data_IF_843831484186
#
_entry.id   IF_843831484186
#
_cell.length_a   1.000
_cell.length_b   1.000
_cell.length_c   1.000
_cell.angle_alpha   90.00
_cell.angle_beta   90.00
_cell.angle_gamma   90.00
#
_symmetry.space_group_name_H-M   'P 1'
#
loop_
_entity.id
_entity.type
_entity.pdbx_description
1 polymer ?
#
# COMPACT_ATOMS: atom_id res chain seq x y z
N UNK A 1 9.38 15.29 -10.93
CA UNK A 1 9.23 16.85 -10.23
C UNK A 1 7.93 17.32 -9.75
N UNK A 2 6.65 17.68 -10.82
CA UNK A 2 5.96 17.84 -11.21
C UNK A 2 4.68 16.33 -10.52
N UNK A 3 5.54 15.56 -10.42
CA UNK A 3 4.93 14.47 -10.18
C UNK A 3 4.17 14.57 -8.16
N UNK A 4 3.35 13.74 -8.25
CA UNK A 4 2.35 13.84 -6.90
C UNK A 4 2.86 12.71 -6.55
N UNK A 5 2.57 11.95 -4.54
CA UNK A 5 2.86 11.46 -4.27
C UNK A 5 1.67 10.71 -3.23
N UNK A 6 0.72 9.78 -2.81
CA UNK A 6 0.81 9.57 -1.42
C UNK A 6 1.12 10.41 -0.13
N UNK A 7 2.29 10.21 -0.30
CA UNK A 7 3.14 10.64 0.76
C UNK A 7 2.96 11.88 0.91
N UNK A 8 3.12 12.85 -0.16
CA UNK A 8 3.27 14.45 -0.10
C UNK A 8 1.65 15.03 0.17
N UNK A 9 0.30 14.15 -0.24
CA UNK A 9 -0.96 14.31 -0.24
C UNK A 9 -0.76 13.95 1.85
N UNK A 10 -0.64 12.78 2.28
CA UNK A 10 -0.82 12.49 3.86
C UNK A 10 -0.15 13.63 4.42
N UNK A 11 1.27 14.11 4.00
CA UNK A 11 1.77 15.69 4.57
C UNK A 11 0.44 16.88 4.61
N UNK A 12 -0.15 16.84 3.49
CA UNK A 12 -0.94 17.98 3.48
C UNK A 12 -2.38 17.88 4.34
N UNK A 13 -2.72 16.63 4.37
CA UNK A 13 -3.61 16.55 5.88
C UNK A 13 -2.93 16.88 6.98
N UNK A 14 -1.68 16.61 7.45
CA UNK A 14 -1.21 16.66 8.65
C UNK A 14 -0.66 18.04 8.67
N UNK A 15 -0.47 18.61 7.95
CA UNK A 15 -0.20 20.54 7.97
C UNK A 15 -1.51 21.19 7.85
N UNK A 16 -2.51 20.63 7.32
CA UNK A 16 -3.96 21.56 7.50
C UNK A 16 -4.31 21.03 9.21
N UNK A 17 -3.89 19.49 9.72
CA UNK A 17 -4.43 19.60 10.99
C UNK A 17 -3.81 20.46 11.66
N UNK A 18 -2.60 20.19 11.68
CA UNK A 18 -1.30 21.20 12.93
C UNK A 18 -2.04 22.86 12.60
N UNK A 19 -2.22 23.16 11.17
CA UNK A 19 -2.69 24.85 11.05
C UNK A 19 -3.83 25.05 11.66
N UNK A 20 -5.26 24.41 11.80
CA UNK A 20 -6.51 24.30 12.70
C UNK A 20 -6.32 24.05 14.19
N UNK A 21 -4.99 23.21 14.24
CA UNK A 21 -4.68 23.46 15.84
C UNK A 21 -4.00 24.71 16.52
N UNK A 22 -3.35 25.06 15.65
CA UNK A 22 -2.75 26.62 15.22
C UNK A 22 -3.57 27.87 15.93
N UNK A 23 -4.70 27.45 14.78
CA UNK A 23 -6.02 28.47 14.69
C UNK A 23 -6.44 28.52 15.93
N UNK A 24 -6.89 27.33 16.35
CA UNK A 24 -7.70 27.10 17.23
C UNK A 24 -7.24 27.57 18.98
N UNK A 25 -5.93 26.69 18.85
CA UNK A 25 -5.46 26.39 20.12
C UNK A 25 -4.39 27.14 20.65
N UNK A 26 -3.70 27.96 19.29
CA UNK A 26 -2.22 28.89 19.61
C UNK A 26 -2.32 29.75 18.98
N UNK A 27 -3.58 30.73 18.81
CA UNK A 27 -3.10 31.88 17.76
C UNK A 27 -2.80 32.95 18.44
N UNK A 28 -2.93 33.01 19.99
CA UNK A 28 -1.89 34.09 20.80
C UNK A 28 -0.35 33.77 20.42
N UNK A 29 -0.20 32.62 19.76
CA UNK A 29 1.35 32.78 19.92
C UNK A 29 1.71 32.54 18.56
N UNK A 30 1.09 33.21 17.32
CA UNK A 30 1.60 33.83 16.02
C UNK A 30 1.49 35.03 16.23
N UNK A 31 2.86 35.60 15.70
CA UNK A 31 3.23 36.37 15.76
C UNK A 31 3.85 37.01 14.56
N UNK A 32 3.46 36.91 13.27
CA UNK A 32 2.69 37.22 11.83
C UNK A 32 1.41 36.45 11.24
N UNK A 33 1.04 37.76 10.29
CA UNK A 33 -0.01 37.07 10.07
C UNK A 33 -1.74 36.89 10.50
N UNK A 34 -2.52 37.12 10.12
CA UNK A 34 -3.51 36.21 11.26
C UNK A 34 -3.90 34.96 10.87
N UNK A 35 -4.32 34.30 11.84
CA UNK A 35 -4.83 32.43 11.59
C UNK A 35 -6.34 32.54 12.23
N UNK A 36 -7.34 31.71 11.23
CA UNK A 36 -8.52 31.79 11.86
C UNK A 36 -8.64 30.26 11.11
N UNK A 37 -9.56 29.28 12.46
CA UNK A 37 -10.01 28.00 11.46
C UNK A 37 -11.22 28.19 10.91
N UNK A 38 -10.40 27.16 9.26
CA UNK A 38 -11.68 27.00 8.27
C UNK A 38 -11.75 25.90 7.83
N UNK A 39 -11.81 25.04 8.95
CA UNK A 39 -11.84 22.95 8.83
C UNK A 39 -10.63 23.10 7.38
N UNK A 40 -9.51 22.99 7.60
CA UNK A 40 -8.71 22.90 6.47
C UNK A 40 -8.26 21.42 6.85
N UNK A 41 -8.62 20.89 7.39
CA UNK A 41 -8.47 19.10 7.78
C UNK A 41 -9.60 18.79 6.61
N UNK A 42 -10.38 19.02 6.62
CA UNK A 42 -11.54 18.40 5.39
C UNK A 42 -11.35 18.85 3.90
N UNK A 43 -10.61 19.95 3.63
CA UNK A 43 -10.26 20.28 2.49
C UNK A 43 -9.36 19.21 1.52
N UNK A 44 -7.88 19.86 2.72
CA UNK A 44 -7.02 18.78 2.59
C UNK A 44 -7.09 16.92 2.39
N UNK A 45 -8.39 16.53 3.27
CA UNK A 45 -9.12 15.15 3.14
C UNK A 45 -8.94 15.35 1.36
N UNK A 46 -10.34 16.12 0.86
CA UNK A 46 -10.59 16.21 -0.35
C UNK A 46 -9.56 16.40 -0.87
N UNK A 47 -8.55 17.14 -1.03
CA UNK A 47 -7.54 16.98 -1.49
C UNK A 47 -6.54 15.56 -2.06
N UNK A 48 -6.51 15.13 -0.66
CA UNK A 48 -5.75 13.65 -0.80
C UNK A 48 -7.25 12.23 -1.49
N UNK A 49 -8.32 12.50 -1.29
CA UNK A 49 -8.76 11.72 -2.04
C UNK A 49 -8.84 11.84 -3.73
N UNK A 50 -7.94 13.00 -4.72
CA UNK A 50 -7.99 12.91 -6.00
C UNK A 50 -6.51 11.29 -5.83
N UNK A 51 -5.95 10.94 -5.44
CA UNK A 51 -4.87 9.66 -5.31
C UNK A 51 -5.78 8.34 -5.01
N UNK A 52 -6.61 8.75 -4.11
CA UNK A 52 -8.08 7.55 -4.41
C UNK A 52 -8.46 7.26 -5.96
N UNK A 53 -8.25 5.85 -6.30
CA UNK A 53 -8.81 5.80 -7.71
C UNK A 53 -9.82 5.49 -8.16
N UNK A 54 -10.69 6.57 -9.28
CA UNK A 54 -12.06 5.85 -9.48
C UNK A 54 -12.82 5.10 -10.55
N UNK A 55 -11.46 4.69 -11.38
CA UNK A 55 -11.53 3.64 -12.16
C UNK A 55 -11.13 2.33 -11.33
N UNK A 56 -12.18 2.20 -10.96
CA UNK A 56 -12.17 1.06 -10.11
C UNK A 56 -13.17 -0.34 -10.29
N UNK A 57 -13.65 -0.40 -11.79
CA UNK A 57 -14.74 -1.34 -11.96
C UNK A 57 -14.80 -2.89 -11.49
N UNK A 58 -16.01 -2.82 -11.07
CA UNK A 58 -16.58 -3.93 -10.43
C UNK A 58 -15.43 -4.46 -9.21
N UNK A 59 -14.57 -4.15 -8.79
CA UNK A 59 -13.53 -4.30 -7.47
C UNK A 59 -14.59 -5.14 -6.57
N UNK A 60 -15.33 -4.56 -6.10
CA UNK A 60 -16.42 -5.10 -5.44
C UNK A 60 -17.76 -5.50 -5.97
N UNK A 61 -17.85 -5.99 -7.03
CA UNK A 61 -19.07 -6.34 -7.78
C UNK A 61 -19.16 -7.83 -8.78
N UNK A 62 -17.62 -7.87 -9.11
CA UNK A 62 -17.31 -9.07 -9.86
C UNK A 62 -17.58 -10.47 -9.17
N UNK A 63 -18.26 -11.19 -10.03
CA UNK A 63 -18.27 -12.38 -9.50
C UNK A 63 -17.42 -13.19 -9.58
N UNK A 64 -15.89 -13.04 -10.10
CA UNK A 64 -15.10 -14.07 -9.42
C UNK A 64 -14.42 -14.34 -8.16
N UNK A 65 -13.50 -14.89 -7.92
CA UNK A 65 -13.16 -14.92 -6.90
C UNK A 65 -11.90 -14.01 -6.70
N UNK A 66 -11.40 -13.02 -5.76
CA UNK A 66 -10.31 -12.47 -5.77
C UNK A 66 -8.91 -12.98 -5.58
N UNK A 67 -8.12 -13.47 -6.52
CA UNK A 67 -6.96 -14.21 -6.54
C UNK A 67 -5.98 -13.46 -7.14
N UNK A 68 -4.49 -13.97 -6.81
CA UNK A 68 -3.41 -12.94 -8.10
C UNK A 68 -2.18 -14.64 -8.15
N UNK A 69 -1.92 -14.69 -9.35
CA UNK A 69 -0.98 -15.53 -10.03
C UNK A 69 0.31 -15.31 -9.86
N UNK A 70 1.01 -16.38 -8.96
CA UNK A 70 2.43 -16.05 -8.66
C UNK A 70 3.40 -15.43 -9.79
N UNK A 71 4.05 -14.47 -9.71
CA UNK A 71 5.04 -14.28 -10.20
C UNK A 71 6.23 -14.14 -9.36
N UNK A 72 7.06 -14.65 -9.77
CA UNK A 72 8.75 -14.44 -8.71
C UNK A 72 9.16 -12.60 -8.78
N UNK A 73 9.78 -12.51 -7.89
CA UNK A 73 10.41 -10.82 -8.14
C UNK A 73 12.33 -11.24 -8.84
N UNK A 74 13.07 -10.15 -9.54
CA UNK A 74 14.07 -10.24 -10.06
C UNK A 74 14.95 -9.85 -8.79
N UNK A 75 15.70 -10.23 -9.39
CA UNK A 75 17.14 -9.85 -8.31
C UNK A 75 17.55 -8.47 -9.79
N UNK A 76 17.77 -8.73 -10.88
CA UNK A 76 18.04 -7.86 -11.55
C UNK A 76 16.82 -7.05 -12.77
N UNK A 77 16.95 -5.54 -12.89
CA UNK A 77 15.89 -5.51 -13.77
C UNK A 77 15.54 -5.92 -15.69
N UNK A 78 16.85 -6.33 -16.09
CA UNK A 78 16.55 -7.13 -17.32
C UNK A 78 16.60 -8.59 -17.42
N UNK A 79 16.21 -9.22 -15.88
CA UNK A 79 15.55 -10.74 -16.16
C UNK A 79 13.90 -10.61 -16.22
N UNK A 80 14.00 -9.46 -15.91
CA UNK A 80 12.13 -8.94 -16.19
C UNK A 80 12.10 -9.04 -17.56
N UNK A 81 11.01 -9.70 -18.29
CA UNK A 81 9.89 -10.10 -17.77
C UNK A 81 10.01 -11.66 -18.21
N UNK A 82 11.61 -12.31 -18.72
CA UNK A 82 11.50 -13.47 -19.17
C UNK A 82 11.98 -14.66 -17.61
N UNK A 83 12.66 -14.29 -16.58
CA UNK A 83 12.74 -14.98 -15.54
C UNK A 83 11.84 -15.51 -14.32
N UNK A 84 11.46 -16.46 -13.88
CA UNK A 84 10.71 -16.62 -12.72
C UNK A 84 9.26 -15.39 -12.88
N UNK A 85 8.64 -15.94 -14.58
CA UNK A 85 7.56 -15.62 -15.37
C UNK A 85 6.16 -16.08 -14.69
N UNK A 86 5.10 -15.51 -14.64
CA UNK A 86 3.87 -15.95 -14.22
C UNK A 86 3.51 -17.49 -14.05
N UNK A 87 3.67 -18.05 -13.57
CA UNK A 87 3.10 -19.20 -13.09
C UNK A 87 1.53 -19.38 -12.82
N UNK A 88 0.49 -19.36 -13.91
CA UNK A 88 -0.84 -19.97 -13.51
C UNK A 88 -1.16 -21.03 -12.43
N UNK A 89 -0.69 -22.37 -12.71
CA UNK A 89 -0.92 -23.30 -11.65
C UNK A 89 -0.31 -22.76 -10.21
N UNK A 90 0.29 -21.55 -9.93
CA UNK A 90 -0.08 -21.35 -8.63
C UNK A 90 -0.78 -20.05 -8.79
N UNK A 91 -1.69 -20.12 -8.00
CA UNK A 91 -2.47 -19.12 -7.37
C UNK A 91 -3.07 -18.77 -5.83
N UNK A 92 -3.18 -17.40 -5.33
CA UNK A 92 -3.43 -17.75 -4.39
C UNK A 92 -4.43 -16.97 -4.05
N UNK A 93 -5.50 -17.10 -3.00
CA UNK A 93 -6.87 -16.44 -2.78
C UNK A 93 -6.59 -15.30 -1.50
N UNK A 94 -7.31 -14.17 -1.64
CA UNK A 94 -7.05 -13.01 -0.44
C UNK A 94 -8.17 -13.30 0.33
N UNK A 95 -7.68 -14.00 1.67
CA UNK A 95 -8.40 -14.28 3.13
C UNK A 95 -9.46 -13.07 3.56
N UNK A 96 -8.76 -11.74 3.26
CA UNK A 96 -9.65 -10.87 3.69
C UNK A 96 -10.90 -10.32 3.22
N UNK A 97 -10.53 -10.43 1.63
CA UNK A 97 -11.37 -9.96 0.99
C UNK A 97 -13.08 -9.63 1.21
N UNK A 98 -13.46 -10.90 1.40
CA UNK A 98 -14.85 -11.09 1.71
C UNK A 98 -15.54 -10.54 3.08
N UNK A 99 -14.55 -10.52 4.01
CA UNK A 99 -14.68 -9.11 5.03
C UNK A 99 -14.87 -7.87 4.61
N UNK A 100 -14.15 -7.25 4.13
CA UNK A 100 -14.35 -6.31 3.13
C UNK A 100 -15.45 -5.42 2.40
N UNK A 101 -15.41 -6.55 1.30
CA UNK A 101 -16.57 -6.85 0.52
C UNK A 101 -17.83 -6.73 1.31
N UNK A 102 -18.39 -7.35 2.29
CA UNK A 102 -19.19 -7.38 3.01
C UNK A 102 -19.54 -6.28 3.75
N UNK A 103 -18.38 -4.70 4.26
CA UNK A 103 -18.51 -3.81 4.44
C UNK A 103 -18.84 -2.92 3.49
N UNK A 104 -17.96 -2.87 2.60
CA UNK A 104 -17.94 -1.68 1.50
C UNK A 104 -18.15 -2.23 0.66
N UNK A 105 -19.15 -2.93 -0.22
CA UNK A 105 -19.65 -3.20 -1.27
C UNK A 105 -20.38 -1.83 -2.02
N UNK A 106 -20.95 -1.15 -1.36
CA UNK A 106 -21.31 -0.09 -1.94
C UNK A 106 -21.04 0.98 -2.25
N UNK A 107 -19.00 0.96 -2.04
CA UNK A 107 -18.87 1.50 -2.56
C UNK A 107 -17.64 1.49 -4.01
N UNK A 108 -17.11 2.20 -4.64
CA UNK A 108 -16.86 2.30 -6.23
C UNK A 108 -15.60 1.45 -6.14
N UNK A 109 -14.94 0.99 -5.17
CA UNK A 109 -13.28 0.04 -5.12
C UNK A 109 -12.59 0.28 -4.08
N UNK A 110 -11.64 -0.30 -3.97
CA UNK A 110 -10.89 0.52 -2.46
C UNK A 110 -10.56 2.08 -2.67
N UNK A 111 -10.63 2.03 -0.83
CA UNK A 111 -10.36 3.32 -0.45
C UNK A 111 -9.17 3.65 -0.12
N UNK A 112 -8.12 3.31 -0.82
CA UNK A 112 -6.87 3.60 -0.51
C UNK A 112 -6.24 4.58 -1.38
N UNK A 113 -5.03 5.27 -1.63
CA UNK A 113 -4.58 6.27 -2.28
C UNK A 113 -3.79 4.94 -3.17
N UNK A 114 -3.50 5.47 -4.75
CA UNK A 114 -2.23 5.05 -5.45
C UNK A 114 -1.53 5.68 -4.95
N UNK A 115 -0.05 4.96 -5.13
CA UNK A 115 1.15 5.86 -4.33
C UNK A 115 1.67 6.98 -5.13
N UNK A 116 1.35 7.15 -6.47
CA UNK A 116 2.16 8.36 -7.56
C UNK A 116 1.28 8.46 -8.74
N UNK A 117 1.33 9.93 -8.95
CA UNK A 117 0.64 10.47 -10.01
C UNK A 117 1.01 11.49 -11.15
N UNK A 118 1.25 11.59 -12.38
CA UNK A 118 1.59 12.66 -12.95
C UNK A 118 0.59 14.10 -12.69
N UNK A 119 0.68 15.17 -12.50
CA UNK A 119 -0.11 16.23 -11.95
C UNK A 119 -0.77 16.96 -12.43
N UNK A 120 0.24 16.99 -13.90
CA UNK A 120 0.01 17.75 -15.43
C UNK A 120 0.09 17.36 -16.70
N UNK A 121 0.27 15.88 -16.68
CA UNK A 121 0.44 14.76 -17.95
C UNK A 121 1.29 15.26 -18.72
N UNK A 122 2.52 15.24 -17.67
CA UNK A 122 3.87 15.34 -18.37
C UNK A 122 4.00 14.86 -19.41
N UNK A 123 3.74 13.13 -18.73
CA UNK A 123 4.36 11.90 -19.52
C UNK A 123 3.47 11.82 -20.56
N UNK A 124 2.47 12.76 -20.53
CA UNK A 124 1.43 12.41 -22.04
C UNK A 124 0.32 11.41 -21.93
N UNK A 125 0.19 10.30 -20.87
CA UNK A 125 -0.54 9.40 -21.20
C UNK A 125 -2.27 9.85 -20.63
N UNK A 126 -2.63 10.85 -19.70
CA UNK A 126 -3.79 11.36 -20.19
C UNK A 126 -3.96 12.36 -21.38
N UNK A 127 -5.28 12.96 -21.16
CA UNK A 127 -5.44 14.38 -22.05
C UNK A 127 -4.98 15.69 -21.51
N UNK A 128 -4.66 16.49 -22.40
CA UNK A 128 -4.41 17.96 -21.92
C UNK A 128 -3.32 17.90 -20.90
N UNK A 129 -4.03 18.10 -19.94
CA UNK A 129 -3.02 18.79 -18.35
C UNK A 129 -4.18 18.26 -17.50
N UNK A 130 -4.57 16.87 -17.82
CA UNK A 130 -5.39 16.06 -16.75
C UNK A 130 -4.50 15.26 -15.41
N UNK A 131 -4.94 15.17 -14.46
CA UNK A 131 -4.02 14.46 -13.25
C UNK A 131 -4.59 13.15 -13.73
N UNK A 132 -2.96 12.23 -14.08
CA UNK A 132 -2.80 10.93 -14.41
C UNK A 132 -1.86 10.12 -13.23
N UNK A 133 -3.06 8.63 -12.98
CA UNK A 133 -2.25 7.81 -12.49
C UNK A 133 -1.29 7.17 -13.16
N UNK A 134 -0.14 7.01 -12.40
CA UNK A 134 1.16 6.54 -13.15
C UNK A 134 1.68 5.07 -12.41
N UNK A 135 2.57 4.59 -12.74
CA UNK A 135 3.36 4.06 -11.91
C UNK A 135 4.96 3.73 -12.89
N UNK A 136 5.81 3.26 -12.07
CA UNK A 136 7.17 3.06 -11.94
C UNK A 136 8.05 1.59 -11.95
N UNK A 137 8.27 1.71 -10.47
CA UNK A 137 8.82 0.46 -9.97
C UNK A 137 8.10 -0.87 -10.30
N UNK A 138 8.46 -1.91 -10.95
CA UNK A 138 7.90 -3.25 -11.18
C UNK A 138 9.26 -4.48 -11.80
N UNK A 139 10.59 -4.15 -11.44
CA UNK A 139 11.16 -5.24 -11.75
C UNK A 139 12.54 -5.51 -10.89
N UNK A 140 12.03 -5.45 -9.62
CA UNK A 140 13.01 -6.35 -8.48
C UNK A 140 13.83 -5.28 -7.96
N UNK A 141 14.85 -5.55 -7.28
CA UNK A 141 15.27 -4.90 -6.22
C UNK A 141 16.04 -4.12 -6.46
N UNK A 142 17.23 -4.50 -7.86
CA UNK A 142 17.77 -3.48 -8.29
C UNK A 142 17.14 -2.30 -9.79
N UNK A 143 16.03 -2.63 -9.46
CA UNK A 143 15.42 -1.54 -10.25
C UNK A 143 15.50 -0.13 -9.45
N UNK A 144 16.34 0.45 -10.00
CA UNK A 144 16.35 2.73 -9.16
C UNK A 144 15.68 3.17 -9.79
N UNK A 145 15.27 4.37 -9.58
CA UNK A 145 14.40 5.52 -10.39
C UNK A 145 15.19 5.88 -11.22
N UNK A 146 16.02 5.21 -11.85
CA UNK A 146 16.81 5.71 -12.93
C UNK A 146 16.44 5.05 -14.20
N UNK A 147 16.29 3.09 -13.94
CA UNK A 147 15.75 2.66 -14.63
C UNK A 147 14.20 1.82 -15.02
N UNK A 148 13.64 2.70 -14.27
CA UNK A 148 12.16 2.38 -14.36
C UNK A 148 11.54 2.48 -16.01
N UNK A 149 10.33 2.40 -16.48
CA UNK A 149 9.61 2.63 -17.56
C UNK A 149 8.60 3.04 -16.82
N UNK A 150 8.12 4.51 -16.77
CA UNK A 150 6.87 4.98 -16.45
C UNK A 150 5.71 4.55 -17.54
N UNK A 151 4.59 4.24 -17.03
CA UNK A 151 3.53 4.00 -17.57
C UNK A 151 1.99 3.54 -16.96
N UNK A 152 0.88 4.16 -17.80
CA UNK A 152 -0.36 4.28 -16.86
C UNK A 152 -0.91 2.96 -16.24
N UNK A 153 -1.43 3.70 -15.07
CA UNK A 153 -2.30 2.78 -14.05
C UNK A 153 -3.47 2.04 -14.92
N UNK A 154 -4.20 2.81 -15.75
CA UNK A 154 -5.31 2.41 -16.39
C UNK A 154 -4.72 1.75 -18.06
N UNK A 155 -4.31 0.82 -18.59
CA UNK A 155 -3.93 0.28 -19.59
C UNK A 155 -4.88 0.11 -20.67
N UNK A 156 -4.97 1.15 -21.59
CA UNK A 156 -5.60 1.07 -22.63
C UNK A 156 -5.52 0.48 -23.79
N UNK A 157 -4.05 0.36 -24.02
CA UNK A 157 -3.23 -0.96 -24.99
C UNK A 157 -2.62 0.49 -26.06
N UNK A 158 -2.94 1.63 -25.45
CA UNK A 158 -2.76 2.85 -26.49
C UNK A 158 -0.74 2.80 -26.56
N UNK A 159 -0.48 2.97 -25.58
CA UNK A 159 1.13 3.13 -25.69
C UNK A 159 2.10 1.62 -25.42
N UNK A 160 3.48 1.97 -25.53
CA UNK A 160 4.07 0.78 -25.97
C UNK A 160 3.70 -0.11 -26.54
N UNK A 161 3.44 -1.32 -26.28
CA UNK A 161 3.02 -2.66 -27.96
C UNK A 161 1.66 -2.70 -27.86
N UNK A 162 1.21 -1.25 -28.60
CA UNK A 162 -0.09 -0.89 -29.02
C UNK A 162 -1.02 -1.98 -29.53
N UNK A 163 -2.42 -2.09 -28.79
CA UNK A 163 -3.09 -2.82 -29.03
C UNK A 163 -3.00 -4.46 -29.45
N UNK A 164 -1.37 -4.56 -28.35
CA UNK A 164 -1.29 -6.18 -28.35
C UNK A 164 -1.08 -6.04 -26.77
N UNK A 165 0.45 -5.87 -25.83
CA UNK A 165 0.38 -5.49 -24.65
C UNK A 165 0.86 -4.70 -23.84
N UNK A 166 0.11 -3.37 -24.78
CA UNK A 166 0.37 -2.30 -24.31
C UNK A 166 1.52 -1.64 -23.79
N UNK A 167 2.32 -0.79 -22.68
CA UNK A 167 2.60 -0.49 -21.24
C UNK A 167 3.42 -2.05 -20.70
N UNK A 168 2.22 -2.62 -20.33
CA UNK A 168 2.59 -4.09 -19.49
C UNK A 168 3.37 -5.33 -20.71
N UNK A 169 4.19 -4.90 -21.62
CA UNK A 169 5.02 -5.50 -22.24
C UNK A 169 6.46 -5.63 -21.82
N UNK A 170 6.15 -4.47 -21.14
CA UNK A 170 7.86 -4.21 -20.24
C UNK A 170 8.26 -5.43 -19.18
N UNK A 171 7.16 -5.75 -18.58
CA UNK A 171 6.87 -6.62 -17.02
C UNK A 171 6.01 -8.39 -17.42
N UNK A 172 4.89 -8.54 -18.64
CA UNK A 172 4.45 -9.59 -18.94
C UNK A 172 4.79 -10.49 -20.07
N UNK A 173 4.96 -11.62 -20.05
CA UNK A 173 5.21 -12.27 -22.14
C UNK A 173 3.97 -12.64 -22.78
N UNK A 174 3.20 -12.26 -22.24
CA UNK A 174 1.74 -13.39 -22.63
C UNK A 174 1.86 -12.58 -24.07
N UNK A 175 1.11 -12.95 -25.41
CA UNK A 175 0.67 -12.49 -26.56
C UNK A 175 -0.15 -11.12 -26.65
N UNK A 176 -0.85 -11.43 -25.62
CA UNK A 176 -2.07 -10.70 -25.44
C UNK A 176 -2.20 -9.95 -24.32
N UNK A 177 -2.82 -9.09 -23.69
CA UNK A 177 -2.85 -8.87 -22.58
C UNK A 177 -4.32 -7.79 -22.08
N UNK A 178 -5.44 -8.26 -21.38
CA UNK A 178 -6.24 -7.89 -21.40
C UNK A 178 -6.44 -6.32 -21.04
N UNK A 179 -7.10 -5.10 -21.70
CA UNK A 179 -7.17 -4.16 -20.79
C UNK A 179 -7.34 -3.85 -19.50
N UNK A 180 -7.24 -3.32 -18.54
CA UNK A 180 -6.82 -3.43 -17.09
C UNK A 180 -6.36 -2.40 -16.44
N UNK A 181 -7.19 -2.19 -15.09
CA UNK A 181 -5.79 -0.97 -14.27
C UNK A 181 -5.29 -2.05 -13.11
N UNK A 182 -4.55 -1.44 -12.64
CA UNK A 182 -3.72 -1.59 -11.40
C UNK A 182 -3.11 -0.14 -10.84
N UNK A 183 -3.34 -0.55 -9.02
CA UNK A 183 -2.45 0.20 -8.73
C UNK A 183 -2.38 -0.23 -7.41
N UNK A 184 -1.19 0.40 -6.52
CA UNK A 184 -0.16 0.15 -5.62
C UNK A 184 -0.71 1.63 -4.82
N UNK A 185 -0.85 1.02 -3.24
CA UNK A 185 -0.49 1.91 -2.19
C UNK A 185 0.66 1.76 -1.49
N UNK A 186 1.15 2.90 -0.80
CA UNK A 186 2.55 3.27 -0.29
C UNK A 186 2.03 3.63 1.23
N UNK A 187 1.89 2.23 1.91
CA UNK A 187 0.99 1.97 3.44
C UNK A 187 1.40 3.04 4.77
N UNK A 188 3.08 3.38 4.19
CA UNK A 188 3.43 4.77 5.55
C UNK A 188 2.66 5.98 5.22
N UNK A 189 2.10 6.30 3.98
CA UNK A 189 1.18 7.08 3.44
C UNK A 189 0.02 7.68 3.95
N UNK A 190 -0.62 6.30 4.02
CA UNK A 190 -2.46 6.40 4.71
C UNK A 190 -2.33 6.23 6.27
N UNK A 191 -1.20 5.91 6.65
CA UNK A 191 -0.80 5.60 7.95
C UNK A 191 -0.80 7.19 8.85
N UNK A 192 0.49 8.00 7.83
CA UNK A 192 0.71 8.95 8.40
C UNK A 192 -0.61 10.20 8.34
N UNK A 193 -1.71 9.94 7.19
CA UNK A 193 -2.90 10.64 6.82
C UNK A 193 -3.51 10.16 8.28
N UNK A 194 -3.52 8.97 8.78
CA UNK A 194 -4.53 8.64 10.07
C UNK A 194 -3.63 9.08 10.84
N UNK A 195 -2.44 8.93 11.34
CA UNK A 195 -2.01 10.00 12.77
C UNK A 195 -2.28 11.14 12.63
N UNK A 196 -2.56 11.66 11.58
CA UNK A 196 -2.60 13.61 11.10
C UNK A 196 -4.21 13.32 11.93
N UNK A 197 -5.28 12.33 11.37
CA UNK A 197 -6.39 12.42 12.07
C UNK A 197 -6.93 12.66 13.33
N UNK A 198 -5.93 11.78 13.85
CA UNK A 198 -5.57 10.82 15.24
C UNK A 198 -5.31 12.86 15.96
N UNK A 199 -4.27 13.07 15.83
CA UNK A 199 -3.60 14.75 16.11
C UNK A 199 -4.61 15.38 16.33
N UNK A 200 -5.67 15.43 15.39
CA UNK A 200 -6.59 16.38 14.68
C UNK A 200 -7.73 16.40 16.51
N UNK A 201 -8.40 14.69 16.39
CA UNK A 201 -8.96 14.32 17.11
C UNK A 201 -8.73 14.76 18.65
N UNK A 202 -7.08 14.52 19.46
CA UNK A 202 -6.32 15.08 20.45
C UNK A 202 -6.67 16.50 20.34
N UNK A 203 -6.79 17.50 19.93
CA UNK A 203 -6.56 19.02 19.26
C UNK A 203 -7.98 19.56 19.48
N UNK A 204 -9.07 18.53 19.53
CA UNK A 204 -10.14 18.81 19.18
C UNK A 204 -10.22 19.98 18.05
N UNK A 205 -10.18 19.44 17.09
CA UNK A 205 -10.10 20.05 15.67
C UNK A 205 -10.33 19.02 14.50
N UNK A 206 -10.79 18.18 14.49
CA UNK A 206 -11.48 17.17 13.68
C UNK A 206 -12.29 17.35 13.49
N UNK A 207 -12.60 16.59 11.88
CA UNK A 207 -14.17 16.54 11.57
C UNK A 207 -14.44 14.97 11.33
N UNK A 208 -15.64 15.02 11.76
CA UNK A 208 -16.75 13.72 11.99
C UNK A 208 -16.46 13.07 10.48
N UNK A 209 -16.62 13.51 9.74
CA UNK A 209 -16.60 12.93 8.26
C UNK A 209 -15.32 11.92 7.59
N UNK A 210 -14.60 13.31 8.16
CA UNK A 210 -13.37 12.71 7.85
C UNK A 210 -12.43 11.26 8.40
N UNK A 211 -12.91 11.54 10.20
CA UNK A 211 -12.90 10.52 11.17
C UNK A 211 -13.61 8.99 10.16
N UNK A 212 -14.14 9.46 9.68
CA UNK A 212 -15.25 7.85 9.21
C UNK A 212 -14.30 8.03 7.88
N UNK A 213 -13.83 8.37 7.29
CA UNK A 213 -13.32 8.17 5.88
C UNK A 213 -11.46 7.30 6.48
N UNK A 214 -11.09 8.15 7.23
CA UNK A 214 -9.64 7.91 7.92
C UNK A 214 -9.72 6.35 8.55
N UNK A 215 -11.20 6.10 9.37
CA UNK A 215 -11.27 5.11 9.82
C UNK A 215 -11.60 3.84 8.25
N UNK A 216 -12.15 4.37 7.56
CA UNK A 216 -12.61 3.45 6.06
C UNK A 216 -11.35 2.97 5.40
N UNK A 217 -9.99 3.80 5.56
CA UNK A 217 -8.73 3.91 5.13
C UNK A 217 -7.69 2.69 5.99
N UNK A 218 -8.08 2.65 7.23
CA UNK A 218 -7.58 2.14 8.07
C UNK A 218 -8.35 0.57 8.04
N UNK A 219 -9.51 0.58 8.20
CA UNK A 219 -9.94 -0.92 7.96
C UNK A 219 -9.55 -1.79 6.92
N UNK A 220 -9.73 -1.19 5.76
CA UNK A 220 -8.65 -1.27 4.15
C UNK A 220 -7.35 -1.49 4.39
N UNK A 221 -6.65 -1.13 5.02
CA UNK A 221 -4.93 -1.23 5.11
C UNK A 221 -4.72 -2.09 5.95
N UNK A 222 -5.39 -2.94 6.42
CA UNK A 222 -5.18 -4.05 7.29
C UNK A 222 -4.75 -5.47 5.72
N UNK A 223 -4.90 -5.14 4.96
CA UNK A 223 -4.67 -6.13 3.72
C UNK A 223 -2.82 -5.83 3.55
N UNK A 224 -2.54 -4.29 4.11
CA UNK A 224 -1.10 -4.30 4.31
C UNK A 224 -0.64 -5.09 5.34
N UNK A 225 -1.06 -5.93 6.36
CA UNK A 225 -0.67 -6.77 7.40
C UNK A 225 -0.17 -8.38 6.89
N UNK A 226 -0.68 -8.57 5.15
CA UNK A 226 -0.28 -9.53 4.76
C UNK A 226 1.03 -10.02 3.73
N UNK A 227 1.16 -11.31 4.07
CA UNK A 227 1.92 -11.44 2.96
C UNK A 227 1.55 -11.36 0.98
N UNK A 228 2.75 -11.21 -0.31
CA UNK A 228 2.41 -10.76 -1.05
C UNK A 228 1.51 -11.90 -1.66
N UNK A 229 1.44 -13.22 -1.54
CA UNK A 229 0.28 -13.84 -1.91
C UNK A 229 -0.15 -14.49 -0.82
N UNK A 230 -0.14 -13.65 0.24
CA UNK A 230 -1.12 -14.83 1.33
C UNK A 230 -0.24 -16.01 1.91
N UNK A 231 0.91 -16.16 2.00
CA UNK A 231 1.66 -17.50 1.97
C UNK A 231 1.55 -17.27 3.86
N UNK A 232 1.55 -18.85 4.25
CA UNK A 232 1.89 -18.83 5.79
C UNK A 232 3.30 -18.13 6.30
N UNK A 233 3.53 -17.80 7.39
CA UNK A 233 4.68 -16.72 7.71
C UNK A 233 5.11 -17.71 8.34
N UNK A 234 6.59 -18.20 8.36
CA UNK A 234 7.67 -19.05 8.51
C UNK A 234 8.47 -19.38 8.01
N UNK A 235 9.15 -19.94 8.91
CA UNK A 235 11.49 -20.17 8.70
C UNK A 235 11.21 -21.00 7.75
N UNK A 236 10.15 -21.82 7.15
CA UNK A 236 10.57 -22.24 5.79
C UNK A 236 8.68 -22.01 5.20
N UNK A 237 8.95 -20.86 4.64
CA UNK A 237 7.61 -20.37 3.47
C UNK A 237 8.31 -20.96 2.42
N UNK A 238 7.16 -22.03 2.23
CA UNK A 238 6.84 -22.41 0.67
C UNK A 238 6.06 -22.21 0.04
N UNK A 239 6.04 -21.95 -1.56
CA UNK A 239 4.68 -21.87 -2.42
C UNK A 239 3.72 -22.73 -1.89
N UNK A 240 2.35 -22.28 -1.58
CA UNK A 240 1.00 -23.35 -1.58
C UNK A 240 0.32 -22.25 -2.25
N UNK A 241 -1.04 -22.95 -2.80
CA UNK A 241 -1.99 -22.64 -3.22
C UNK A 241 -2.78 -22.08 -2.09
N UNK A 242 -2.96 -20.86 -2.01
CA UNK A 242 -4.05 -20.54 -0.64
C UNK A 242 -5.09 -20.54 -1.81
N UNK A 243 -6.10 -20.86 -0.45
CA UNK A 243 -7.39 -21.69 -1.33
C UNK A 243 -8.33 -20.44 -0.79
N UNK A 244 -9.39 -20.17 -1.89
CA UNK A 244 -10.48 -19.38 -1.16
C UNK A 244 -10.90 -19.89 0.09
N UNK A 245 -11.41 -19.31 0.77
CA UNK A 245 -11.71 -19.65 1.98
C UNK A 245 -10.57 -20.06 3.21
N UNK A 246 -9.90 -20.04 3.05
CA UNK A 246 -8.54 -19.92 3.79
C UNK A 246 -9.08 -19.45 5.01
N UNK A 247 -8.03 -19.52 5.92
CA UNK A 247 -8.51 -18.77 7.63
C UNK A 247 -7.65 -17.46 7.09
N UNK A 248 -8.54 -16.58 7.35
CA UNK A 248 -8.43 -15.14 7.59
C UNK A 248 -7.05 -14.97 8.87
N UNK A 249 -6.73 -15.80 9.54
CA UNK A 249 -5.29 -15.14 10.11
C UNK A 249 -3.83 -16.17 9.72
N UNK A 250 -4.38 -16.74 8.06
CA UNK A 250 -3.59 -16.89 7.33
C UNK A 250 -2.61 -16.25 6.46
N UNK A 251 -0.88 -15.84 6.67
CA UNK A 251 -0.07 -14.86 6.20
C UNK A 251 -0.08 -13.51 6.69
N UNK A 252 -0.92 -13.39 7.63
CA UNK A 252 -1.20 -12.11 8.28
C UNK A 252 0.40 -12.19 9.17
N UNK A 253 1.58 -10.74 8.58
CA UNK A 253 2.42 -10.98 9.53
C UNK A 253 2.31 -9.79 10.93
N UNK A 254 1.07 -9.07 10.88
CA UNK A 254 0.66 -7.56 11.27
C UNK A 254 1.61 -6.23 11.24
N UNK A 255 2.78 -6.13 10.93
CA UNK A 255 3.51 -5.17 10.33
C UNK A 255 3.04 -4.75 9.02
N UNK A 256 2.92 -3.75 8.97
CA UNK A 256 2.75 -2.69 7.68
C UNK A 256 4.14 -2.72 6.91
N UNK A 257 3.57 -3.69 5.43
CA UNK A 257 4.47 -4.44 4.04
C UNK A 257 4.48 -2.92 3.35
N UNK A 258 5.65 -2.85 2.64
CA UNK A 258 5.99 -1.66 1.39
C UNK A 258 4.38 -1.11 0.48
N UNK A 259 3.93 -2.23 0.11
CA UNK A 259 2.64 -2.17 -0.33
C UNK A 259 1.33 -3.33 -0.54
N UNK A 260 0.14 -2.68 -0.33
CA UNK A 260 -0.75 -3.42 -1.20
C UNK A 260 -1.27 -2.94 -3.07
N UNK A 261 -0.97 -3.74 -3.86
CA UNK A 261 -1.73 -4.01 -5.35
C UNK A 261 -3.22 -4.79 -5.15
N UNK A 262 -3.36 -3.94 -6.30
CA UNK A 262 -4.93 -4.60 -6.61
C UNK A 262 -5.06 -4.26 -7.97
N UNK A 263 -6.00 -4.54 -9.16
CA UNK A 263 -6.56 -4.61 -10.13
C UNK A 263 -7.31 -5.15 -10.54
N UNK A 264 -8.60 -5.33 -11.98
CA UNK A 264 -9.21 -5.81 -12.43
C UNK A 264 -9.26 -5.97 -14.17
N UNK A 265 -9.51 -6.56 -14.62
CA UNK A 265 -9.81 -6.01 -16.14
C UNK A 265 -10.81 -4.96 -15.85
N UNK A 266 -10.51 -4.03 -17.48
CA UNK A 266 -11.02 -2.97 -17.63
C UNK A 266 -11.86 -3.26 -18.64
N UNK A 267 -12.92 -1.94 -19.10
CA UNK A 267 -14.53 -2.34 -20.04
C UNK A 267 -15.13 -3.74 -19.79
N UNK A 268 -15.06 -3.78 -18.83
CA UNK A 268 -15.97 -5.24 -18.50
C UNK A 268 -16.20 -6.46 -19.49
N UNK A 269 -14.90 -6.67 -20.38
CA UNK A 269 -14.98 -8.01 -21.36
C UNK A 269 -14.17 -8.79 -20.86
N UNK A 270 -13.97 -8.83 -19.69
CA UNK A 270 -13.58 -10.15 -18.55
C UNK A 270 -14.55 -9.87 -17.31
N UNK A 271 -13.85 -10.87 -16.91
CA UNK A 271 -14.43 -10.67 -15.20
C UNK A 271 -13.14 -11.54 -13.76
N UNK A 272 -12.54 -10.44 -14.08
CA UNK A 272 -11.31 -11.41 -12.59
C UNK A 272 -10.91 -10.02 -12.27
N UNK A 273 -10.61 -10.23 -10.82
CA UNK A 273 -10.20 -9.32 -10.10
C UNK A 273 -9.21 -9.89 -9.45
N UNK A 274 -7.97 -9.25 -8.86
CA UNK A 274 -6.48 -9.31 -7.92
C UNK A 274 -6.09 -8.77 -7.06
N UNK A 275 -5.34 -9.08 -5.84
CA UNK A 275 -5.07 -8.18 -4.72
C UNK A 275 -3.76 -9.02 -4.31
N UNK A 276 -2.92 -8.47 -4.10
CA UNK A 276 -2.04 -8.90 -3.05
C UNK A 276 -1.21 -7.86 -2.17
N UNK A 277 -0.97 -8.78 -0.74
CA UNK A 277 -0.34 -7.52 0.05
C UNK A 277 1.40 -7.83 -0.92
N UNK A 278 2.33 -7.74 0.03
CA UNK A 278 3.65 -7.35 0.15
C UNK A 278 4.30 -8.47 1.14
N UNK A 279 5.49 -9.17 0.85
CA UNK A 279 5.93 -9.93 2.00
C UNK A 279 6.97 -9.66 2.62
N UNK A 280 7.75 -8.15 2.55
CA UNK A 280 8.48 -7.34 2.56
C UNK A 280 8.00 -6.01 3.69
N UNK A 281 8.59 -6.10 4.27
CA UNK A 281 8.29 -5.32 5.78
C UNK A 281 9.58 -4.30 5.79
N UNK A 282 9.58 -2.65 6.02
CA UNK A 282 10.79 -2.01 6.47
C UNK A 282 10.25 -1.30 7.67
N UNK A 283 11.26 -1.08 8.93
CA UNK A 283 11.14 -0.37 9.74
C UNK A 283 10.46 0.92 9.87
N UNK A 284 10.50 2.02 8.86
CA UNK A 284 10.07 2.87 8.11
C UNK A 284 8.74 3.14 7.92
N UNK A 285 8.29 2.04 7.33
CA UNK A 285 6.85 1.86 6.76
C UNK A 285 5.88 1.54 7.92
N UNK A 286 6.47 1.12 9.56
CA UNK A 286 5.68 1.19 10.88
C UNK A 286 5.40 2.71 11.48
N UNK A 287 3.76 2.56 11.89
CA UNK A 287 3.30 3.14 12.89
C UNK A 287 2.80 3.02 13.59
N UNK A 288 3.08 3.25 14.90
CA UNK A 288 2.65 2.45 16.06
C UNK A 288 1.41 3.33 16.78
N UNK A 289 1.76 4.71 16.43
CA UNK A 289 0.77 5.98 16.43
C UNK A 289 -0.58 5.35 15.50
N UNK A 290 -0.58 5.40 14.45
CA UNK A 290 -1.67 5.01 13.64
C UNK A 290 -2.60 4.15 14.37
N UNK A 291 -1.24 2.63 14.16
CA UNK A 291 -2.47 1.17 14.93
C UNK A 291 -2.89 1.42 16.46
N UNK A 292 -2.48 2.53 17.18
CA UNK A 292 -3.08 3.06 18.41
C UNK A 292 -4.19 3.74 18.31
N UNK A 293 -3.80 4.21 17.19
CA UNK A 293 -5.64 5.32 17.00
C UNK A 293 -6.64 4.31 16.51
N UNK A 294 -5.83 3.72 15.52
CA UNK A 294 -6.98 2.72 14.96
C UNK A 294 -7.83 1.78 15.66
N UNK A 295 -6.81 1.21 17.05
CA UNK A 295 -7.26 0.14 17.69
C UNK A 295 -7.90 0.61 18.86
N UNK A 296 -7.86 2.40 19.67
CA UNK A 296 -8.22 2.26 20.58
C UNK A 296 -9.11 3.86 20.76
N UNK A 297 -8.57 4.49 19.95
CA UNK A 297 -9.59 6.34 19.52
C UNK A 297 -10.97 5.79 19.11
N UNK A 298 -11.84 5.87 19.74
CA UNK A 298 -13.41 6.01 19.60
C UNK A 298 -14.08 6.35 18.24
N UNK A 299 -13.55 7.53 18.04
CA UNK A 299 -13.71 8.25 16.93
C UNK A 299 -13.24 7.55 15.44
N UNK A 300 -12.03 6.82 15.37
CA UNK A 300 -11.65 6.24 14.25
C UNK A 300 -11.88 4.49 14.42
N UNK A 301 -12.10 3.65 16.11
CA UNK A 301 -12.05 2.44 16.02
C UNK A 301 -13.14 2.22 15.88
N UNK A 302 -14.34 2.82 16.32
CA UNK A 302 -15.94 2.63 15.99
C UNK A 302 -16.39 2.94 14.39
N UNK A 303 -15.28 3.41 13.61
CA UNK A 303 -15.46 4.09 12.30
C UNK A 303 -14.99 2.87 11.20
N UNK A 304 -14.44 1.89 11.97
CA UNK A 304 -14.10 0.89 11.01
C UNK A 304 -15.28 -0.35 10.78
N UNK A 305 -15.71 -0.95 9.38
CA UNK A 305 -16.71 -1.46 9.94
C UNK A 305 -16.46 -2.82 8.96
N UNK A 306 -15.63 -3.45 8.98
CA UNK A 306 -15.24 -4.80 8.40
C UNK A 306 -15.02 -5.47 9.95
N UNK A 307 -15.20 -7.02 10.27
CA UNK A 307 -14.90 -7.36 11.31
C UNK A 307 -13.61 -7.55 11.71
N UNK A 308 -12.90 -7.57 13.05
CA UNK A 308 -11.72 -7.68 13.23
C UNK A 308 -10.34 -6.53 13.68
N UNK A 309 -11.29 -5.42 12.99
CA UNK A 309 -10.51 -4.24 12.59
C UNK A 309 -9.27 -3.67 14.17
N UNK A 310 -10.11 -3.89 15.00
CA UNK A 310 -9.77 -3.39 16.62
C UNK A 310 -8.82 -4.24 16.87
N UNK A 311 -8.78 -5.42 16.51
CA UNK A 311 -8.00 -6.29 17.12
C UNK A 311 -7.20 -7.01 16.37
N UNK A 312 -7.15 -6.84 14.97
CA UNK A 312 -6.04 -6.51 13.93
C UNK A 312 -5.06 -5.55 14.52
N UNK A 313 -5.68 -4.46 15.20
CA UNK A 313 -5.00 -3.17 15.15
C UNK A 313 -3.96 -3.20 16.02
N UNK A 314 -4.53 -3.80 17.19
CA UNK A 314 -4.08 -4.28 18.64
C UNK A 314 -2.97 -5.08 18.42
N UNK A 315 -3.36 -6.57 17.89
CA UNK A 315 -2.02 -7.09 17.55
C UNK A 315 -0.60 -6.36 16.56
N UNK A 316 -1.14 -5.53 15.66
CA UNK A 316 0.02 -4.89 15.01
C UNK A 316 0.39 -4.18 15.75
N UNK A 317 -0.03 -3.39 16.17
CA UNK A 317 0.46 -1.90 17.70
C UNK A 317 1.75 -3.07 18.35
N UNK A 318 1.26 -4.08 18.94
CA UNK A 318 2.64 -4.72 19.78
C UNK A 318 3.52 -5.35 18.74
N UNK A 319 3.03 -6.23 17.49
CA UNK A 319 4.42 -6.20 16.62
C UNK A 319 5.41 -5.20 16.08
N UNK A 320 4.97 -4.48 15.99
CA UNK A 320 5.44 -2.94 15.66
C UNK A 320 6.12 -2.69 16.01
N UNK A 321 6.13 -2.90 17.66
CA UNK A 321 7.04 -2.30 18.70
C UNK A 321 8.13 -3.10 19.19
N UNK A 322 7.74 -4.89 18.41
CA UNK A 322 8.46 -5.58 18.98
C UNK A 322 9.65 -5.91 17.91
N UNK A 323 8.95 -5.43 16.48
CA UNK A 323 9.86 -4.96 15.35
C UNK A 323 10.85 -4.13 15.29
N UNK A 324 10.43 -3.12 15.87
CA UNK A 324 11.75 -1.52 16.04
C UNK A 324 12.60 -2.26 17.42
N UNK A 325 12.63 -2.76 18.23
CA UNK A 325 13.03 -3.61 19.30
C UNK A 325 13.94 -4.73 18.74
N UNK A 326 13.59 -5.51 18.07
CA UNK A 326 14.26 -6.16 17.43
C UNK A 326 15.39 -5.41 16.37
N UNK A 327 14.97 -4.47 15.54
CA UNK A 327 15.72 -4.47 14.24
C UNK A 327 16.89 -3.30 15.14
N UNK A 328 16.98 -2.93 16.40
CA UNK A 328 17.34 -1.91 16.95
C UNK A 328 19.18 -2.53 17.12
N UNK A 329 19.97 -2.05 16.47
CA UNK A 329 21.41 -2.03 16.74
C UNK A 329 22.31 -1.77 18.04
N UNK A 330 23.27 -2.12 17.99
CA UNK A 330 23.95 -1.91 19.31
C UNK A 330 23.98 -0.28 19.71
N UNK A 331 24.55 0.37 18.70
CA UNK A 331 24.70 1.57 18.56
C UNK A 331 23.35 3.03 18.65
N UNK A 332 22.11 2.33 18.57
CA UNK A 332 20.51 2.94 18.62
C UNK A 332 20.10 3.36 17.27
N UNK A 333 20.19 3.36 16.20
CA UNK A 333 19.69 2.93 15.10
C UNK A 333 18.96 1.34 14.86
N UNK A 334 17.96 2.03 14.00
CA UNK A 334 17.29 0.73 13.75
C UNK A 334 17.68 0.01 12.05
N UNK A 335 17.42 -1.34 12.19
CA UNK A 335 18.32 -1.86 10.94
C UNK A 335 17.07 -2.26 9.95
N UNK A 336 17.23 -2.48 8.79
CA UNK A 336 16.27 -2.20 7.79
C UNK A 336 14.98 -3.08 7.74
N UNK A 337 14.70 -4.35 8.14
CA UNK A 337 13.12 -5.01 8.10
C UNK A 337 13.62 -6.02 8.46
N UNK A 338 12.56 -7.59 7.77
CA UNK A 338 12.20 -8.66 7.38
C UNK A 338 11.52 -9.07 6.12
N UNK A 339 11.72 -9.96 6.06
CA UNK A 339 11.03 -10.46 4.54
C UNK A 339 10.17 -12.15 4.64
N UNK A 340 9.02 -12.38 4.41
CA UNK A 340 8.49 -13.74 4.23
C UNK A 340 9.15 -14.56 3.35
N UNK A 341 9.19 -14.35 1.57
CA UNK A 341 9.47 -14.20 0.50
C UNK A 341 11.10 -13.85 0.29
N UNK A 342 12.04 -14.66 0.42
CA UNK A 342 13.50 -14.70 0.47
C UNK A 342 13.78 -14.58 -1.24
N UNK A 343 14.37 -13.44 -1.25
CA UNK A 343 14.15 -13.16 -3.19
C UNK A 343 13.13 -13.10 -3.60
N UNK A 344 11.68 -12.84 -3.42
CA UNK A 344 10.77 -12.36 -3.24
C UNK A 344 10.34 -13.58 -4.23
N UNK A 345 10.81 -14.75 -4.09
CA UNK A 345 10.69 -16.10 -4.53
C UNK A 345 9.91 -17.15 -3.92
N UNK A 346 10.24 -17.12 -2.43
CA UNK A 346 9.55 -18.36 -1.08
C UNK A 346 11.35 -19.27 -1.06
N UNK A 347 11.94 -18.68 -1.15
CA UNK A 347 13.69 -19.60 -1.52
C UNK A 347 13.38 -19.50 0.25
N UNK A 348 14.26 -21.17 0.16
CA UNK A 348 14.51 -21.25 1.65
C UNK A 348 15.82 -20.24 2.15
N UNK A 349 15.61 -20.13 3.85
CA UNK A 349 16.37 -19.02 3.60
C UNK A 349 17.76 -19.58 4.45
N UNK A 350 18.43 -18.25 4.23
CA UNK A 350 19.78 -18.81 4.39
C UNK A 350 20.65 -19.94 5.95
N UNK A 351 21.08 -20.58 6.20
CA UNK A 351 21.77 -20.92 7.53
C UNK A 351 22.17 -19.82 8.76
N UNK A 352 21.59 -19.70 9.78
CA UNK A 352 21.45 -18.91 10.68
C UNK A 352 21.12 -17.68 10.57
N UNK A 353 20.24 -17.56 9.37
CA UNK A 353 19.63 -16.29 9.91
C UNK A 353 18.77 -15.37 10.56
N UNK A 354 18.88 -14.39 11.47
CA UNK A 354 18.11 -14.02 12.00
C UNK A 354 16.77 -13.94 11.79
N UNK A 355 15.38 -14.08 12.36
CA UNK A 355 14.09 -14.30 12.23
C UNK A 355 13.35 -13.43 12.83
N UNK A 356 12.32 -12.63 12.74
CA UNK A 356 11.48 -12.23 13.56
C UNK A 356 9.83 -12.81 13.19
N UNK A 357 9.48 -13.78 14.47
CA UNK A 357 8.04 -14.05 13.99
C UNK A 357 7.94 -15.08 12.57
N UNK A 358 8.93 -15.71 12.42
CA UNK A 358 9.44 -16.39 11.42
C UNK A 358 9.99 -15.50 10.40
N UNK A 359 9.38 -14.77 9.96
CA UNK A 359 10.07 -13.74 8.92
C UNK A 359 11.44 -13.33 8.73
N UNK A 360 12.59 -13.81 7.67
CA UNK A 360 13.70 -13.44 7.77
C UNK A 360 14.00 -11.99 7.84
N UNK A 361 15.34 -11.41 8.56
CA UNK A 361 16.07 -10.74 8.53
C UNK A 361 16.60 -9.90 6.93
N UNK A 362 16.39 -8.88 6.74
CA UNK A 362 16.96 -7.87 5.42
C UNK A 362 17.07 -6.97 5.80
N UNK A 363 18.88 -6.58 5.52
CA UNK A 363 19.16 -5.03 5.40
C UNK A 363 18.95 -4.29 4.80
N UNK A 364 18.40 -4.33 3.66
CA UNK A 364 17.65 -3.24 2.84
C UNK A 364 16.59 -4.03 1.96
N UNK A 365 14.98 -4.14 3.11
CA UNK A 365 13.91 -4.45 2.28
C UNK A 365 13.06 -3.79 1.09
N UNK A 366 13.31 -4.76 0.01
CA UNK A 366 12.35 -4.20 -1.34
C UNK A 366 13.57 -3.77 -2.41
N UNK A 367 14.29 -2.59 -2.28
CA UNK A 367 15.48 -1.56 -3.20
C UNK A 367 16.91 -2.11 -2.40
N UNK A 368 17.46 -2.76 -3.43
CA UNK A 368 18.88 -2.52 -3.07
C UNK A 368 20.28 -1.58 -4.38
N UNK A 369 19.18 -0.79 -4.77
CA UNK A 369 19.97 0.70 -5.72
C UNK A 369 19.20 1.90 -5.73
N UNK A 370 19.88 2.35 -4.25
CA UNK A 370 20.53 2.34 -3.73
C UNK A 370 19.65 1.22 -2.69
N UNK A 371 20.43 0.41 -1.77
CA UNK A 371 19.59 0.11 -0.49
C UNK A 371 18.69 0.99 0.21
N UNK A 372 18.08 0.28 0.35
CA UNK A 372 16.79 1.06 1.10
C UNK A 372 16.67 1.56 2.12
N UNK A 373 17.45 0.63 3.42
CA UNK A 373 18.42 1.38 4.55
C UNK A 373 19.19 2.23 4.78
N UNK A 374 19.75 2.80 3.16
CA UNK A 374 21.14 3.93 3.87
C UNK A 374 20.33 5.29 4.13
N UNK A 375 19.04 5.20 3.62
CA UNK A 375 18.72 6.56 4.04
C UNK A 375 18.47 6.77 5.83
N UNK A 376 18.85 8.16 6.33
CA UNK A 376 18.75 7.92 7.45
C UNK A 376 17.06 8.92 7.94
N UNK A 377 16.49 9.21 7.13
CA UNK A 377 15.27 10.01 6.65
C UNK A 377 14.09 9.49 7.51
#
# INVERSE_FOLDING_TARGET
>A
GHETTSEAMSYIVWMAAMRDNIAKNHADQVSKGSVSTSGDLAKAWKTLEVLVPTVQDNFWSSSSNISAQYCGEYDMAEDCPGDHASEPSKTASNPIYPTFKSAYSSDKGQYLMHWLADVENWYGFGSGTDFTFINTFQRGENESCWETVPHPCVEELEYGMKGTRGMKGIFNTDTQVAKQYAYTNAPDAEDRAIQAVFDSIKWGVDDTSVNALAAKMGDLCRNNMYDKYYQEIGENTSWSNVQAGASIESGKHYLMNWYTSWGDCHDNQNDWIWQIGCSHAHEFYQNPLAAYALATETKLSSNMKASGAADDYTTSLKTQLEFYQWLQSSDGPIAGGATNSYKGRYEAYPSGVSTFNGMMYVEHPVYADPGSNHWIG
#
